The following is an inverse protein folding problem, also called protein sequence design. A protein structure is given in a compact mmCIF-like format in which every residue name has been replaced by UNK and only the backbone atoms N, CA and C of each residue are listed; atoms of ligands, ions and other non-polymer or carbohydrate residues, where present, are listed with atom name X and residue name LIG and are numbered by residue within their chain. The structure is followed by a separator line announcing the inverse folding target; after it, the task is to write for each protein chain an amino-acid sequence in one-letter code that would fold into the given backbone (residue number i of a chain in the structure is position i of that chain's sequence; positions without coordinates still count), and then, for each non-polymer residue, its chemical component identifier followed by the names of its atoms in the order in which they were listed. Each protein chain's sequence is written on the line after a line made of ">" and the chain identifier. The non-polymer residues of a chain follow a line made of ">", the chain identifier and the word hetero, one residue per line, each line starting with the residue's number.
data_IF_484832609260
#
_entry.id   IF_484832609260
#
_cell.length_a   1.000
_cell.length_b   1.000
_cell.length_c   1.000
_cell.angle_alpha   90.00
_cell.angle_beta   90.00
_cell.angle_gamma   90.00
#
_symmetry.space_group_name_H-M   'P 1'
#
loop_
_entity.id
_entity.type
_entity.pdbx_description
1 polymer ?
#
# COMPACT_ATOMS: atom_id res chain seq x y z
N UNK A 1 -19.93 -6.58 -1.83
CA UNK A 1 -19.62 -5.39 -2.25
C UNK A 1 -19.01 -5.87 -3.77
N UNK A 2 -19.71 -5.71 -4.97
CA UNK A 2 -19.14 -6.12 -6.20
C UNK A 2 -19.15 -4.77 -7.21
N UNK A 3 -18.39 -5.09 -7.98
CA UNK A 3 -18.10 -3.79 -8.87
C UNK A 3 -18.51 -4.42 -10.10
N UNK A 4 -19.88 -4.17 -10.47
CA UNK A 4 -20.19 -4.47 -12.33
C UNK A 4 -19.09 -4.71 -13.26
N UNK A 5 -19.42 -5.37 -14.06
CA UNK A 5 -18.42 -5.26 -15.13
C UNK A 5 -18.11 -4.34 -16.02
N UNK A 6 -17.31 -3.35 -16.04
CA UNK A 6 -17.15 -2.36 -16.66
C UNK A 6 -17.65 -0.93 -16.28
N UNK A 7 -17.74 -1.09 -14.62
CA UNK A 7 -17.56 -0.06 -13.47
C UNK A 7 -16.26 -0.23 -12.67
N UNK A 8 -16.13 1.48 -12.63
CA UNK A 8 -14.60 1.62 -11.94
C UNK A 8 -15.14 1.80 -10.36
N UNK A 9 -13.94 1.67 -9.88
CA UNK A 9 -14.06 1.25 -8.19
C UNK A 9 -12.69 1.81 -7.67
N UNK A 10 -12.66 2.29 -6.44
CA UNK A 10 -11.93 3.12 -5.77
C UNK A 10 -11.71 2.63 -4.20
N UNK A 11 -10.51 1.71 -4.07
CA UNK A 11 -10.02 1.80 -2.71
C UNK A 11 -9.14 2.85 -2.04
N UNK A 12 -9.56 3.26 -0.70
CA UNK A 12 -8.98 4.43 0.10
C UNK A 12 -7.90 3.26 0.41
N UNK A 13 -6.58 4.00 0.40
CA UNK A 13 -5.43 3.63 0.93
C UNK A 13 -4.52 4.15 1.98
N UNK A 14 -4.55 3.71 3.63
CA UNK A 14 -3.72 4.70 4.33
C UNK A 14 -1.86 4.49 4.63
N UNK A 15 -1.49 5.11 4.18
CA UNK A 15 -0.10 4.96 5.05
C UNK A 15 0.13 5.63 6.30
N UNK A 16 0.41 5.18 7.06
CA UNK A 16 1.08 4.98 8.70
C UNK A 16 2.50 6.15 8.34
N UNK A 17 3.20 6.85 8.99
CA UNK A 17 4.36 7.89 8.99
C UNK A 17 5.24 6.99 9.79
N UNK A 18 6.08 6.44 8.56
CA UNK A 18 7.08 5.47 9.43
C UNK A 18 7.89 5.99 10.80
N UNK A 19 7.79 7.13 10.94
CA UNK A 19 8.64 7.89 12.19
C UNK A 19 7.50 7.39 13.42
N UNK A 20 6.64 6.69 13.79
CA UNK A 20 5.81 6.57 14.50
C UNK A 20 6.13 5.06 15.13
N UNK A 21 6.55 4.72 13.96
CA UNK A 21 7.64 2.83 14.92
C UNK A 21 8.85 2.99 15.31
N UNK A 22 9.39 2.24 16.10
CA UNK A 22 10.69 2.21 16.83
C UNK A 22 11.69 2.12 15.18
N UNK A 23 13.05 3.07 15.03
CA UNK A 23 14.09 2.76 14.05
C UNK A 23 14.63 1.45 14.09
N UNK A 24 14.85 0.58 14.99
CA UNK A 24 15.83 -0.83 14.90
C UNK A 24 14.07 -1.55 14.65
N UNK A 25 13.23 -1.64 14.68
CA UNK A 25 11.84 -2.71 14.44
C UNK A 25 11.71 -2.50 13.14
N UNK A 26 11.57 -0.95 12.28
CA UNK A 26 11.26 -0.63 11.40
C UNK A 26 11.77 -0.87 10.06
N UNK A 27 13.21 -0.54 10.28
CA UNK A 27 14.95 -0.20 9.77
C UNK A 27 14.19 0.90 8.30
N UNK A 28 14.32 2.37 8.63
CA UNK A 28 13.60 3.60 7.92
C UNK A 28 14.42 3.63 6.51
N UNK A 29 13.75 3.20 5.42
CA UNK A 29 14.75 2.83 4.22
C UNK A 29 13.80 3.97 3.02
N UNK A 30 14.72 4.74 2.34
CA UNK A 30 13.82 5.40 1.14
C UNK A 30 13.05 4.69 0.55
N UNK A 31 12.31 5.04 0.08
CA UNK A 31 11.27 4.30 -1.38
C UNK A 31 11.47 5.21 -2.19
N UNK A 32 11.12 4.89 -3.48
CA UNK A 32 10.30 5.29 -4.85
C UNK A 32 8.95 5.71 -5.18
N UNK A 33 8.13 4.59 -4.45
CA UNK A 33 6.67 4.40 -4.71
C UNK A 33 6.28 3.26 -4.31
N UNK A 34 5.12 3.07 -4.84
CA UNK A 34 4.29 1.55 -4.61
C UNK A 34 3.63 0.99 -5.32
N UNK A 35 4.10 -0.50 -5.39
CA UNK A 35 3.57 -1.38 -5.93
C UNK A 35 2.23 -1.85 -5.85
N UNK A 36 1.34 -1.90 -6.90
CA UNK A 36 -0.09 -2.16 -6.79
C UNK A 36 -0.21 -3.64 -7.66
N UNK A 37 -0.70 -4.61 -6.88
CA UNK A 37 -1.47 -5.42 -7.81
C UNK A 37 -2.40 -5.76 -7.85
N UNK A 38 -3.30 -5.85 -8.80
CA UNK A 38 -4.60 -6.05 -9.04
C UNK A 38 -4.74 -7.34 -8.99
N UNK A 39 -6.28 -7.71 -8.62
CA UNK A 39 -6.94 -9.37 -8.14
C UNK A 39 -6.72 -9.75 -9.16
N UNK A 40 -5.91 -10.72 -9.23
CA UNK A 40 -6.40 -12.23 -10.42
C UNK A 40 -5.28 -11.93 -11.11
N UNK A 41 -4.57 -10.42 -11.39
CA UNK A 41 -3.41 -10.70 -12.35
C UNK A 41 -1.92 -10.35 -11.51
N UNK A 42 -1.21 -11.00 -12.42
CA UNK A 42 0.49 -10.90 -11.82
C UNK A 42 1.40 -9.76 -12.27
N UNK A 43 0.13 -8.77 -12.78
CA UNK A 43 0.92 -7.46 -13.76
C UNK A 43 0.84 -6.67 -12.06
N UNK A 44 1.94 -5.81 -12.18
CA UNK A 44 2.41 -4.86 -11.10
C UNK A 44 2.47 -3.24 -11.80
N UNK A 45 0.98 -2.57 -11.39
CA UNK A 45 1.09 -1.14 -11.90
C UNK A 45 2.19 -0.22 -10.47
N UNK A 46 3.11 0.55 -11.01
CA UNK A 46 4.30 1.43 -10.28
C UNK A 46 3.66 2.96 -10.14
N UNK A 47 3.12 3.48 -8.76
CA UNK A 47 2.87 4.27 -8.86
C UNK A 47 3.69 4.95 -7.72
N UNK A 48 4.73 6.41 -8.47
CA UNK A 48 5.58 7.02 -7.93
C UNK A 48 5.09 7.76 -7.03
N UNK A 49 5.32 7.48 -6.01
CA UNK A 49 5.19 7.83 -4.31
C UNK A 49 6.64 8.09 -3.73
N UNK A 50 7.47 9.24 -3.71
CA UNK A 50 8.75 9.20 -3.33
C UNK A 50 7.99 9.34 -1.90
N UNK A 51 8.72 8.84 -0.93
CA UNK A 51 8.44 8.78 0.79
C UNK A 51 9.97 7.53 1.22
N UNK A 52 9.95 7.64 3.03
CA UNK A 52 10.35 6.43 3.42
C UNK A 52 9.41 5.65 4.18
N UNK A 53 9.91 4.29 4.41
CA UNK A 53 9.15 2.86 4.04
C UNK A 53 10.00 2.25 5.20
N UNK A 54 9.17 1.04 5.41
CA UNK A 54 9.94 0.55 6.68
C UNK A 54 10.80 -1.04 5.58
N UNK A 55 12.15 -0.98 6.28
CA UNK A 55 12.66 -2.25 4.99
C UNK A 55 12.83 -3.76 5.63
N UNK A 56 11.41 -3.81 7.20
CA UNK A 56 11.51 -4.94 7.92
C UNK A 56 10.52 -5.91 7.22
N UNK A 57 10.36 -7.26 7.10
CA UNK A 57 9.68 -8.40 7.26
C UNK A 57 8.45 -8.57 8.04
N UNK A 58 8.43 -7.71 9.74
CA UNK A 58 7.89 -7.95 10.39
C UNK A 58 6.44 -7.77 10.14
N UNK A 59 5.46 -8.85 10.16
CA UNK A 59 3.88 -8.85 10.27
C UNK A 59 3.41 -7.82 11.17
N UNK A 60 3.73 -7.69 12.24
CA UNK A 60 3.43 -6.11 13.16
C UNK A 60 3.50 -5.04 12.95
N UNK A 61 4.71 -4.94 11.64
CA UNK A 61 4.54 -3.08 11.29
C UNK A 61 3.56 -3.07 10.28
N UNK A 62 2.14 -2.43 10.36
CA UNK A 62 1.41 -2.49 9.07
C UNK A 62 1.94 -0.73 8.83
N UNK A 63 2.76 -0.47 8.07
CA UNK A 63 3.03 0.75 7.21
C UNK A 63 1.31 1.25 6.18
N UNK A 64 1.24 0.24 5.46
CA UNK A 64 0.10 0.72 4.12
C UNK A 64 -1.21 -0.30 4.64
N UNK A 65 -2.00 0.23 4.70
CA UNK A 65 -3.47 -0.52 4.84
C UNK A 65 -4.74 -0.32 3.75
N UNK A 66 -4.98 -1.23 3.14
CA UNK A 66 -5.52 -1.06 2.06
C UNK A 66 -7.05 -1.41 2.49
N UNK A 67 -8.07 -0.83 1.90
CA UNK A 67 -9.90 -0.34 2.52
C UNK A 67 -10.47 -1.42 1.12
N UNK A 68 -11.75 -1.53 1.64
CA UNK A 68 -12.66 -2.48 0.65
C UNK A 68 -12.51 -1.43 -0.68
N UNK A 69 -12.60 -2.09 -1.45
CA UNK A 69 -13.08 -0.84 -2.84
C UNK A 69 -14.54 -0.66 -2.59
N UNK A 70 -15.00 0.28 -3.05
CA UNK A 70 -16.61 0.80 -3.34
C UNK A 70 -16.41 1.02 -4.87
N UNK A 71 -17.67 1.09 -5.23
CA UNK A 71 -18.16 1.37 -6.95
C UNK A 71 -18.34 3.01 -6.36
N UNK A 72 -17.37 4.28 -7.52
CA UNK A 72 -17.55 4.91 -7.63
C UNK A 72 -19.03 5.84 -8.36
#
# INVERSE_FOLDING_TARGET
>A
MQVAPGESAVAAVKATQVQNFSQDACQPTSVSGIDVYSPNTTEVVFLPYVSTGCGTDDPSITQLSVQPVVAE
#
